data_IF_893661898074
#
_entry.id   IF_893661898074
#
_cell.length_a   1.000
_cell.length_b   1.000
_cell.length_c   1.000
_cell.angle_alpha   90.00
_cell.angle_beta   90.00
_cell.angle_gamma   90.00
#
_symmetry.space_group_name_H-M   'P 1'
#
loop_
_entity.id
_entity.type
_entity.pdbx_description
1 polymer ?
#
# COMPACT_ATOMS: atom_id res chain seq x y z
N UNK A 1 -35.32 -1.98 15.29
CA UNK A 1 -35.19 -3.72 14.09
C UNK A 1 -33.60 -3.61 14.18
N UNK A 2 -33.17 -4.26 14.81
CA UNK A 2 -31.51 -4.81 14.86
C UNK A 2 -31.61 -5.06 13.50
N UNK A 3 -30.63 -4.64 12.95
CA UNK A 3 -29.81 -5.10 11.30
C UNK A 3 -28.99 -6.30 12.13
N UNK A 4 -29.24 -7.30 11.91
CA UNK A 4 -28.41 -8.78 11.78
C UNK A 4 -26.82 -8.12 10.92
N UNK A 5 -25.75 -8.25 11.41
CA UNK A 5 -24.95 -7.77 10.37
C UNK A 5 -24.70 -9.20 10.08
N UNK A 6 -25.05 -10.08 9.26
CA UNK A 6 -24.53 -11.52 8.93
C UNK A 6 -23.00 -11.76 8.15
N UNK A 7 -22.59 -11.89 9.46
CA UNK A 7 -21.26 -12.50 9.16
C UNK A 7 -20.98 -13.71 8.52
N UNK A 8 -20.99 -12.93 6.98
CA UNK A 8 -20.56 -13.30 5.86
C UNK A 8 -19.20 -14.88 5.88
N UNK A 9 -19.68 -16.26 5.94
CA UNK A 9 -18.65 -16.99 6.11
C UNK A 9 -17.50 -16.76 5.08
N UNK A 10 -16.28 -16.53 5.40
CA UNK A 10 -15.19 -17.01 4.34
C UNK A 10 -15.12 -18.26 3.84
N UNK A 11 -15.79 -18.42 3.06
CA UNK A 11 -16.08 -20.40 2.57
C UNK A 11 -14.97 -20.84 1.96
N UNK A 12 -13.63 -19.67 1.47
CA UNK A 12 -12.62 -19.98 1.00
C UNK A 12 -11.54 -19.16 1.80
N UNK A 13 -10.30 -19.83 1.95
CA UNK A 13 -8.94 -18.66 2.28
C UNK A 13 -8.90 -17.70 1.48
N UNK A 14 -8.69 -16.79 1.95
CA UNK A 14 -8.15 -15.80 0.88
C UNK A 14 -6.64 -15.99 0.76
N UNK A 15 -6.11 -15.61 -0.93
CA UNK A 15 -4.78 -15.92 -0.89
C UNK A 15 -4.76 -14.13 -1.56
N UNK A 16 -3.33 -14.05 -0.98
CA UNK A 16 -3.27 -12.99 -1.14
C UNK A 16 -1.67 -12.58 -1.61
N UNK A 17 -1.17 -11.80 -2.76
CA UNK A 17 0.26 -11.59 -3.02
C UNK A 17 0.64 -9.85 -2.36
N UNK A 18 1.44 -9.64 -1.65
CA UNK A 18 1.57 -8.33 -1.33
C UNK A 18 3.10 -8.24 -2.13
N UNK A 19 3.45 -7.67 -3.01
CA UNK A 19 4.51 -6.89 -3.49
C UNK A 19 5.13 -5.93 -2.95
N UNK A 20 5.92 -6.10 -2.22
CA UNK A 20 6.81 -4.72 -1.79
C UNK A 20 6.51 -4.79 -0.20
N UNK A 21 6.41 -6.03 0.76
CA UNK A 21 5.89 -6.19 2.22
C UNK A 21 7.31 -6.39 2.57
N UNK A 22 8.02 -5.86 2.50
CA UNK A 22 9.28 -5.71 3.94
C UNK A 22 9.23 -4.72 4.84
N UNK A 23 8.68 -3.48 4.48
CA UNK A 23 8.03 -2.47 5.47
C UNK A 23 7.20 -1.71 5.10
N UNK A 24 6.66 -0.50 5.93
CA UNK A 24 5.80 0.38 5.95
C UNK A 24 4.55 -0.23 5.36
N UNK A 25 4.04 0.83 4.52
CA UNK A 25 2.63 0.20 4.39
C UNK A 25 2.29 -1.41 3.55
N UNK A 26 3.10 -1.71 3.16
CA UNK A 26 3.39 -3.53 2.93
C UNK A 26 3.30 -4.39 3.79
N UNK A 27 4.20 -3.93 4.30
CA UNK A 27 4.27 -5.00 6.08
C UNK A 27 3.02 -4.80 6.71
N UNK A 28 2.46 -3.57 6.71
CA UNK A 28 0.79 -3.38 7.42
C UNK A 28 -0.17 -3.75 6.66
N UNK A 29 0.05 -4.09 5.46
CA UNK A 29 -1.44 -4.33 4.60
C UNK A 29 -1.22 -6.14 4.93
N UNK A 30 0.38 -6.22 4.63
CA UNK A 30 0.40 -7.96 5.15
C UNK A 30 0.30 -8.37 6.23
N UNK A 31 0.34 -7.46 7.27
CA UNK A 31 -0.35 -8.35 8.54
C UNK A 31 -1.98 -8.06 8.94
N UNK A 32 -2.12 -7.16 8.46
CA UNK A 32 -4.13 -7.09 8.82
C UNK A 32 -4.75 -7.94 7.24
N UNK A 33 -3.83 -8.41 6.45
CA UNK A 33 -4.52 -9.12 5.93
C UNK A 33 -4.19 -10.68 6.53
N UNK A 34 -3.64 -10.87 7.32
CA UNK A 34 -2.98 -12.07 8.07
C UNK A 34 -4.41 -11.91 9.37
N UNK A 35 -4.61 -11.21 10.10
CA UNK A 35 -5.97 -10.51 10.99
C UNK A 35 -7.24 -11.46 10.33
N UNK A 36 -7.51 -11.04 8.71
CA UNK A 36 -8.61 -11.65 8.74
C UNK A 36 -8.86 -13.15 8.11
N UNK A 37 -7.57 -13.89 8.36
CA UNK A 37 -7.24 -15.36 8.12
C UNK A 37 -6.80 -15.50 6.80
N UNK A 38 -6.30 -14.54 5.97
CA UNK A 38 -5.57 -14.96 4.35
C UNK A 38 -4.13 -15.62 4.73
N UNK A 39 -3.88 -16.32 3.82
CA UNK A 39 -2.87 -16.67 2.98
C UNK A 39 -1.92 -15.48 2.49
N UNK A 40 -0.75 -15.37 2.91
CA UNK A 40 -0.18 -13.93 2.43
C UNK A 40 1.30 -14.24 2.25
N UNK A 41 1.18 -14.26 0.77
CA UNK A 41 2.77 -14.24 -0.07
C UNK A 41 3.70 -12.61 0.30
N UNK A 42 4.41 -12.65 1.01
CA UNK A 42 5.20 -11.49 1.46
C UNK A 42 6.14 -11.36 0.35
N UNK A 43 6.53 -10.61 -0.48
CA UNK A 43 7.80 -10.33 -1.17
C UNK A 43 8.29 -8.98 -1.31
N UNK A 44 9.79 -8.90 -1.21
CA UNK A 44 10.82 -8.06 -1.43
C UNK A 44 11.62 -9.10 -1.51
N UNK A 45 13.11 -7.86 -1.53
CA UNK A 45 14.63 -7.93 -1.77
C UNK A 45 15.34 -8.45 -0.81
N UNK A 46 14.67 -7.86 0.67
CA UNK A 46 15.69 -8.28 1.45
C UNK A 46 15.27 -9.44 2.44
N UNK A 47 16.21 -10.11 2.76
CA UNK A 47 15.41 -11.23 3.82
C UNK A 47 16.77 -11.06 4.62
N UNK A 48 16.61 -12.05 5.75
CA UNK A 48 17.52 -12.21 6.44
C UNK A 48 18.76 -12.62 6.41
N UNK A 49 19.36 -13.68 5.44
CA UNK A 49 20.37 -14.04 4.62
C UNK A 49 20.93 -12.73 3.52
N UNK A 50 20.29 -11.78 2.65
CA UNK A 50 20.54 -10.99 1.87
C UNK A 50 20.05 -9.70 2.03
N UNK A 51 20.79 -8.36 1.99
CA UNK A 51 20.22 -6.99 2.05
C UNK A 51 20.16 -6.66 0.90
N UNK A 52 18.91 -5.72 0.73
CA UNK A 52 19.11 -5.19 -0.79
C UNK A 52 20.07 -3.94 -0.86
N UNK A 53 20.22 -3.38 -1.59
CA UNK A 53 21.35 -1.62 -1.70
C UNK A 53 20.58 -0.85 -0.40
N UNK A 54 19.56 -0.74 -0.15
CA UNK A 54 18.68 -0.21 0.94
C UNK A 54 19.77 -0.25 2.43
N UNK A 55 19.99 -1.53 2.84
CA UNK A 55 20.49 -1.86 3.77
C UNK A 55 20.11 -1.96 5.04
N UNK A 56 19.02 -1.86 4.95
CA UNK A 56 17.40 -2.07 5.77
C UNK A 56 17.24 -2.83 6.77
N UNK A 57 17.07 -3.06 8.11
CA UNK A 57 17.20 -4.57 8.87
C UNK A 57 15.84 -4.79 8.73
N UNK A 58 14.87 -4.80 8.14
CA UNK A 58 13.67 -5.02 7.78
C UNK A 58 13.41 -6.46 6.95
N UNK A 59 12.94 -7.35 7.34
CA UNK A 59 13.11 -8.55 6.02
C UNK A 59 11.56 -8.92 5.61
N UNK A 60 11.54 -9.75 4.71
CA UNK A 60 9.99 -10.61 4.46
C UNK A 60 9.65 -11.74 5.36
N UNK A 61 10.76 -12.64 5.51
CA UNK A 61 10.21 -13.11 6.81
C UNK A 61 9.91 -12.69 7.87
N UNK A 62 10.01 -12.21 8.57
CA UNK A 62 9.67 -10.75 9.48
C UNK A 62 8.35 -10.44 9.51
N UNK A 63 8.25 -10.27 8.26
CA UNK A 63 6.57 -9.64 7.95
C UNK A 63 5.71 -11.00 7.97
N UNK A 64 6.33 -11.88 6.97
CA UNK A 64 5.18 -13.04 7.19
C UNK A 64 5.21 -13.79 8.48
N UNK A 65 6.03 -13.69 9.11
CA UNK A 65 5.90 -13.94 10.75
C UNK A 65 5.26 -13.33 11.82
N UNK A 66 4.66 -11.76 10.99
CA UNK A 66 3.48 -11.16 11.44
C UNK A 66 2.15 -11.47 11.27
N UNK A 67 2.36 -11.78 9.98
CA UNK A 67 1.06 -12.19 9.29
C UNK A 67 0.52 -13.77 10.34
N UNK A 68 1.48 -14.73 10.21
CA UNK A 68 1.08 -15.70 11.00
C UNK A 68 0.93 -15.22 12.74
N UNK A 69 1.32 -14.88 13.25
CA UNK A 69 1.09 -14.28 14.52
C UNK A 69 -0.31 -13.49 14.52
N UNK A 70 -0.82 -12.61 13.40
CA UNK A 70 -2.27 -12.26 13.33
C UNK A 70 -3.02 -13.22 13.01
N UNK A 71 -2.79 -14.63 12.90
CA UNK A 71 -4.16 -15.53 12.30
C UNK A 71 -4.32 -15.70 10.98
N UNK A 72 -3.44 -15.65 10.54
CA UNK A 72 -3.45 -15.78 9.08
C UNK A 72 -2.02 -16.83 8.46
N UNK A 73 -1.72 -16.72 7.23
CA UNK A 73 -0.61 -17.93 6.84
C UNK A 73 0.59 -17.01 6.34
N UNK A 74 1.66 -16.47 6.88
CA UNK A 74 2.33 -15.87 5.99
C UNK A 74 3.33 -17.07 5.13
N UNK A 75 3.96 -16.22 3.85
CA UNK A 75 4.76 -17.42 2.81
C UNK A 75 5.82 -16.09 2.24
N UNK A 76 6.94 -16.54 2.94
CA UNK A 76 8.16 -15.13 2.48
C UNK A 76 8.38 -15.69 1.18
N UNK A 77 8.42 -14.98 0.04
CA UNK A 77 9.24 -15.14 -1.62
C UNK A 77 10.26 -14.10 -1.99
N UNK A 78 11.56 -14.79 -1.58
CA UNK A 78 12.70 -13.74 -1.55
C UNK A 78 12.10 -12.86 -3.96
N UNK A 79 11.80 -11.88 -3.97
CA UNK A 79 11.70 -11.43 -5.38
C UNK A 79 11.99 -9.63 -5.84
N UNK A 80 12.77 -10.18 -6.84
CA UNK A 80 12.73 -8.88 -7.25
C UNK A 80 11.76 -8.40 -8.77
N UNK A 81 11.13 -7.75 -8.72
CA UNK A 81 9.49 -7.43 -9.42
C UNK A 81 10.72 -6.96 -10.39
N UNK A 82 11.85 -6.63 -10.70
CA UNK A 82 12.37 -5.99 -12.04
C UNK A 82 13.03 -7.33 -13.03
N UNK A 83 12.83 -8.57 -12.11
CA UNK A 83 12.83 -9.48 -12.46
C UNK A 83 12.02 -10.27 -12.92
N UNK A 84 11.64 -10.35 -14.28
CA UNK A 84 10.78 -11.18 -15.22
C UNK A 84 10.63 -12.46 -14.77
N UNK A 85 11.61 -12.97 -14.56
CA UNK A 85 11.90 -14.95 -14.14
C UNK A 85 11.57 -15.27 -12.88
N UNK A 86 11.87 -14.25 -11.98
CA UNK A 86 11.59 -14.41 -10.64
C UNK A 86 10.18 -14.16 -9.99
N UNK A 87 9.86 -12.93 -10.93
CA UNK A 87 7.94 -12.55 -10.74
C UNK A 87 7.55 -14.04 -11.18
N UNK A 88 7.92 -14.02 -12.37
CA UNK A 88 6.79 -15.63 -13.13
C UNK A 88 6.93 -16.86 -12.02
N UNK A 89 8.41 -16.75 -11.29
CA UNK A 89 8.25 -17.83 -10.65
C UNK A 89 7.37 -18.08 -9.38
N UNK A 90 7.40 -16.99 -8.68
CA UNK A 90 6.65 -16.49 -7.90
C UNK A 90 5.22 -17.04 -7.92
N UNK A 91 4.60 -16.23 -9.05
CA UNK A 91 2.84 -17.14 -9.58
C UNK A 91 2.71 -18.30 -9.95
N UNK A 92 4.12 -18.84 -10.62
CA UNK A 92 3.79 -20.22 -10.47
C UNK A 92 3.74 -21.26 -9.68
N UNK A 93 4.57 -20.44 -8.25
CA UNK A 93 4.54 -20.92 -6.80
C UNK A 93 3.27 -21.12 -6.32
N UNK A 94 3.05 -19.63 -6.41
CA UNK A 94 1.35 -19.71 -5.87
C UNK A 94 0.23 -20.35 -6.58
N UNK A 95 0.10 -20.56 -8.33
CA UNK A 95 -0.55 -20.94 -8.66
C UNK A 95 -0.55 -22.98 -8.12
N UNK A 96 1.03 -23.17 -7.75
CA UNK A 96 1.38 -24.79 -7.44
C UNK A 96 0.71 -25.23 -6.33
N UNK A 97 0.49 -23.94 -5.16
CA UNK A 97 0.40 -24.13 -3.83
C UNK A 97 -1.27 -23.96 -3.38
N UNK A 98 -1.59 -22.90 -4.25
CA UNK A 98 -3.41 -22.40 -3.97
C UNK A 98 -3.86 -22.83 -5.12
N UNK A 99 -3.82 -22.40 -6.78
CA UNK A 99 -4.57 -23.18 -7.32
C UNK A 99 -5.32 -21.41 -8.04
N UNK A 100 -5.26 -20.23 -7.36
CA UNK A 100 -5.89 -19.04 -6.87
C UNK A 100 -5.29 -17.78 -6.64
N UNK A 101 -5.20 -16.65 -6.82
CA UNK A 101 -5.04 -15.52 -6.36
C UNK A 101 -6.39 -14.92 -6.40
N UNK A 102 -6.30 -13.98 -5.31
CA UNK A 102 -7.57 -13.59 -4.62
C UNK A 102 -7.39 -11.83 -4.81
N UNK A 103 -6.37 -11.56 -4.40
CA UNK A 103 -5.64 -10.14 -3.86
C UNK A 103 -4.51 -10.09 -4.48
N UNK A 104 -4.13 -8.75 -5.52
CA UNK A 104 -2.78 -8.65 -5.57
C UNK A 104 -2.90 -6.72 -4.80
N UNK A 105 -1.52 -6.70 -3.89
CA UNK A 105 -1.17 -5.52 -3.55
C UNK A 105 0.02 -5.11 -4.45
N UNK A 106 0.15 -4.31 -5.02
CA UNK A 106 1.03 -3.53 -5.88
C UNK A 106 1.22 -2.28 -4.37
N UNK A 107 3.10 -2.55 -3.85
CA UNK A 107 3.39 -1.73 -2.93
C UNK A 107 4.67 -1.48 -3.21
N UNK A 108 4.69 -1.83 -4.50
CA UNK A 108 6.96 -1.54 -4.54
C UNK A 108 6.76 -0.45 -4.52
N UNK A 109 8.19 0.32 -3.76
CA UNK A 109 8.56 1.73 -3.95
C UNK A 109 9.82 1.65 -4.63
N UNK A 110 10.82 1.43 -3.27
CA UNK A 110 12.16 1.97 -4.01
C UNK A 110 12.94 3.30 -4.14
N UNK A 111 12.13 4.10 -4.35
CA UNK A 111 13.02 5.22 -4.27
C UNK A 111 13.37 6.37 -3.20
N UNK A 112 13.45 6.07 -2.37
CA UNK A 112 13.50 6.85 -0.97
C UNK A 112 14.84 7.44 -1.04
N UNK A 113 16.00 6.82 -1.44
CA UNK A 113 17.33 7.64 -1.94
C UNK A 113 17.40 8.57 -3.24
N UNK A 114 16.51 8.39 -4.13
CA UNK A 114 16.26 9.00 -5.56
C UNK A 114 16.31 9.82 -5.82
N UNK A 115 15.63 10.60 -4.99
CA UNK A 115 14.70 11.70 -5.13
C UNK A 115 15.28 12.55 -4.53
N UNK A 116 15.59 13.82 -5.15
CA UNK A 116 16.18 15.30 -4.19
C UNK A 116 14.33 16.64 -4.44
N UNK A 117 14.67 16.85 -3.28
CA UNK A 117 14.14 18.41 -2.83
C UNK A 117 13.88 19.19 -3.70
N UNK A 118 13.02 20.12 -3.87
CA UNK A 118 13.03 21.28 -4.26
C UNK A 118 14.39 21.64 -5.51
N UNK A 119 14.46 20.60 -6.57
CA UNK A 119 14.91 20.53 -7.65
C UNK A 119 14.38 20.73 -9.05
N UNK A 120 14.43 21.70 -9.67
CA UNK A 120 13.98 21.44 -11.38
C UNK A 120 14.04 20.41 -12.05
N UNK A 121 13.28 19.78 -12.81
CA UNK A 121 13.81 18.22 -13.56
C UNK A 121 15.27 18.38 -14.23
N UNK A 122 15.80 20.00 -14.69
CA UNK A 122 16.95 19.56 -15.51
C UNK A 122 17.95 19.92 -14.68
N UNK A 123 18.08 20.04 -13.16
CA UNK A 123 19.06 19.42 -12.03
C UNK A 123 19.41 18.39 -11.45
N UNK A 124 18.32 17.60 -12.00
CA UNK A 124 18.10 15.64 -11.23
C UNK A 124 19.02 15.17 -11.40
N UNK A 125 19.48 14.23 -10.95
CA UNK A 125 20.23 13.14 -11.63
C UNK A 125 19.55 12.22 -12.40
N UNK A 126 19.59 12.37 -13.99
CA UNK A 126 18.90 11.79 -14.54
C UNK A 126 18.69 10.18 -14.14
N UNK A 127 19.96 9.03 -14.68
CA UNK A 127 19.83 8.10 -13.98
C UNK A 127 19.69 7.80 -12.98
N UNK A 128 19.02 8.11 -11.61
CA UNK A 128 17.81 8.07 -10.29
C UNK A 128 16.88 8.64 -10.98
N UNK A 129 16.34 9.59 -11.31
CA UNK A 129 14.71 9.71 -11.58
C UNK A 129 14.81 8.65 -12.87
N UNK A 130 15.24 7.93 -13.68
CA UNK A 130 14.54 7.05 -14.82
C UNK A 130 15.13 5.82 -13.89
N UNK A 131 15.69 5.42 -12.60
CA UNK A 131 15.78 4.25 -12.13
C UNK A 131 14.46 4.15 -10.92
N UNK A 132 13.85 5.49 -11.00
CA UNK A 132 12.90 5.52 -10.12
C UNK A 132 11.80 5.14 -10.55
N UNK A 133 11.39 5.66 -11.67
CA UNK A 133 10.22 5.35 -12.95
C UNK A 133 10.41 3.52 -12.71
N UNK A 134 11.50 2.89 -12.90
CA UNK A 134 11.54 2.03 -13.25
C UNK A 134 11.22 1.04 -11.70
N UNK A 135 11.56 1.59 -11.00
CA UNK A 135 11.41 0.69 -9.32
C UNK A 135 9.91 0.63 -9.18
N UNK A 136 9.06 1.57 -9.32
CA UNK A 136 7.91 1.93 -8.95
C UNK A 136 6.72 1.82 -10.35
N UNK A 137 6.98 2.06 -11.71
CA UNK A 137 6.02 1.46 -12.99
C UNK A 137 6.65 0.58 -13.32
N UNK A 138 7.75 -0.43 -13.90
CA UNK A 138 8.00 -1.24 -14.15
C UNK A 138 7.62 -2.54 -13.40
N UNK A 139 8.14 -2.48 -12.10
CA UNK A 139 7.73 -3.30 -11.22
C UNK A 139 6.00 -3.84 -10.96
N UNK A 140 5.26 -2.78 -10.73
CA UNK A 140 3.98 -2.62 -10.70
C UNK A 140 2.90 -3.25 -12.14
N UNK A 141 4.01 -3.19 -13.30
CA UNK A 141 3.27 -3.81 -14.62
C UNK A 141 4.02 -5.06 -14.88
N UNK A 142 5.35 -5.18 -14.73
CA UNK A 142 5.92 -7.06 -14.31
C UNK A 142 4.44 -7.66 -13.82
N UNK A 143 4.47 -7.27 -12.27
CA UNK A 143 3.61 -8.06 -11.41
C UNK A 143 2.30 -8.26 -11.99
N UNK A 144 1.51 -7.33 -12.12
CA UNK A 144 0.48 -7.33 -12.56
C UNK A 144 0.41 -8.29 -13.85
N UNK A 145 1.12 -8.15 -14.94
CA UNK A 145 1.79 -8.97 -16.07
C UNK A 145 1.15 -10.39 -15.76
N UNK A 146 1.63 -10.71 -14.90
CA UNK A 146 2.12 -12.66 -14.96
C UNK A 146 1.31 -12.70 -13.61
N UNK A 147 0.91 -11.34 -12.40
CA UNK A 147 -0.37 -12.48 -11.48
C UNK A 147 -1.97 -12.16 -12.08
N UNK A 148 -2.32 -11.18 -12.89
CA UNK A 148 -3.56 -10.86 -13.44
C UNK A 148 -4.37 -12.21 -14.24
N UNK A 149 -3.53 -12.94 -14.75
CA UNK A 149 -3.90 -14.65 -15.33
C UNK A 149 -4.96 -15.70 -14.40
N UNK A 150 -3.94 -15.46 -13.40
CA UNK A 150 -4.46 -16.35 -12.18
C UNK A 150 -5.08 -15.40 -11.34
N UNK A 151 -5.16 -14.73 -11.04
CA UNK A 151 -6.63 -13.71 -10.21
C UNK A 151 -7.59 -14.00 -10.74
N UNK A 152 -7.80 -13.50 -12.25
CA UNK A 152 -8.90 -13.61 -13.25
C UNK A 152 -9.40 -15.26 -13.21
N UNK A 153 -9.02 -16.19 -12.60
CA UNK A 153 -9.37 -17.63 -12.91
C UNK A 153 -10.65 -17.71 -12.00
N UNK A 154 -11.32 -16.60 -11.02
CA UNK A 154 -12.38 -16.39 -9.88
C UNK A 154 -13.02 -15.25 -10.24
N UNK A 155 -13.91 -15.22 -10.01
CA UNK A 155 -14.68 -13.94 -10.17
C UNK A 155 -14.86 -12.93 -8.55
N UNK A 156 -14.43 -11.69 -8.54
CA UNK A 156 -13.85 -10.81 -7.55
C UNK A 156 -12.90 -10.70 -7.47
N UNK A 157 -11.97 -11.15 -7.69
CA UNK A 157 -10.18 -10.28 -8.06
C UNK A 157 -10.37 -9.36 -7.24
N UNK A 158 -9.47 -8.63 -6.50
CA UNK A 158 -8.76 -7.14 -5.88
C UNK A 158 -7.64 -6.89 -6.32
N UNK A 159 -7.19 -5.59 -6.89
CA UNK A 159 -5.86 -5.74 -7.23
C UNK A 159 -5.63 -4.11 -6.43
N UNK A 160 -5.12 -3.66 -5.75
CA UNK A 160 -4.40 -2.60 -5.08
C UNK A 160 -3.41 -1.72 -5.78
N UNK A 161 -3.55 -0.88 -6.63
CA UNK A 161 -2.63 -0.45 -6.98
C UNK A 161 -1.70 0.99 -5.72
N UNK A 162 -0.92 0.73 -4.73
CA UNK A 162 -0.51 1.78 -3.90
C UNK A 162 0.40 3.47 -4.43
N UNK A 163 -0.52 3.80 -3.73
CA UNK A 163 0.55 5.04 -4.42
C UNK A 163 0.54 6.57 -3.57
N UNK A 164 0.95 7.52 -3.53
CA UNK A 164 1.00 8.77 -2.62
C UNK A 164 -0.20 9.89 -3.26
N UNK A 165 -1.00 10.71 -2.96
CA UNK A 165 -1.73 11.32 -2.69
C UNK A 165 -2.95 10.99 -3.85
N UNK A 166 -4.36 11.51 -3.36
CA UNK A 166 -5.92 10.99 -3.95
C UNK A 166 -5.81 11.55 -5.55
N UNK A 167 -6.31 11.27 -6.62
CA UNK A 167 -6.43 11.36 -7.58
C UNK A 167 -6.83 13.13 -7.70
N UNK A 168 -7.49 13.85 -6.82
CA UNK A 168 -8.16 14.99 -6.91
C UNK A 168 -6.85 15.85 -6.28
N UNK A 169 -6.02 15.40 -5.32
CA UNK A 169 -5.19 16.42 -4.60
C UNK A 169 -3.95 16.15 -6.03
N UNK A 170 -3.54 15.09 -6.31
CA UNK A 170 -2.58 15.38 -7.30
C UNK A 170 -2.90 16.04 -8.80
N UNK A 171 -4.17 16.12 -8.98
CA UNK A 171 -4.36 16.85 -10.54
C UNK A 171 -4.50 17.91 -10.60
N UNK A 172 -4.04 18.85 -9.20
CA UNK A 172 -3.62 20.21 -8.73
C UNK A 172 -2.28 20.93 -8.20
N UNK A 173 -1.93 19.61 -7.63
CA UNK A 173 -0.75 20.03 -6.92
C UNK A 173 0.36 19.09 -7.11
N UNK A 174 1.71 19.50 -7.97
CA UNK A 174 3.41 18.81 -7.49
C UNK A 174 3.45 18.69 -6.82
N UNK A 175 3.78 17.16 -6.60
CA UNK A 175 4.19 16.58 -5.55
C UNK A 175 6.22 16.12 -5.44
N UNK A 176 6.68 16.67 -4.31
CA UNK A 176 8.00 16.48 -4.21
C UNK A 176 8.86 16.72 -5.22
N UNK A 177 8.90 16.13 -6.25
CA UNK A 177 9.88 16.37 -7.75
C UNK A 177 9.54 15.85 -8.86
N UNK A 178 9.63 16.54 -9.90
CA UNK A 178 9.20 15.76 -10.90
C UNK A 178 9.19 14.12 -11.10
N UNK A 179 9.82 13.54 -11.05
CA UNK A 179 10.08 12.06 -11.23
C UNK A 179 9.22 11.55 -10.05
N UNK A 180 9.11 11.65 -9.02
CA UNK A 180 8.48 11.54 -7.71
C UNK A 180 6.86 11.47 -8.21
N UNK A 181 6.37 12.70 -8.63
CA UNK A 181 5.22 13.49 -8.62
C UNK A 181 4.64 12.55 -10.54
N UNK A 182 5.48 12.37 -10.96
CA UNK A 182 5.22 11.59 -12.43
C UNK A 182 4.86 9.88 -12.10
N UNK A 183 5.46 9.23 -11.05
CA UNK A 183 5.30 8.35 -10.75
C UNK A 183 4.24 8.04 -9.76
N UNK A 184 3.80 8.75 -8.60
CA UNK A 184 2.87 9.27 -8.71
C UNK A 184 1.65 8.97 -8.62
N UNK A 185 1.43 10.15 -9.61
CA UNK A 185 0.30 9.93 -10.93
C UNK A 185 0.41 8.80 -11.74
N UNK A 186 1.47 8.59 -11.73
CA UNK A 186 1.03 6.61 -13.03
C UNK A 186 0.33 5.68 -12.58
N UNK A 187 0.65 5.97 -11.41
CA UNK A 187 0.46 4.58 -10.65
C UNK A 187 -1.70 4.53 -10.62
N UNK A 188 -1.52 5.85 -10.14
CA UNK A 188 -2.91 6.21 -10.14
C UNK A 188 -3.83 5.90 -11.40
N UNK A 189 -3.01 6.48 -12.91
CA UNK A 189 -3.42 6.10 -14.42
C UNK A 189 -3.68 4.55 -14.76
N UNK A 190 -2.56 3.35 -13.79
CA UNK A 190 -2.69 2.32 -13.73
C UNK A 190 -3.64 1.67 -13.22
N UNK A 191 -4.00 1.80 -11.91
CA UNK A 191 -5.43 1.40 -11.44
C UNK A 191 -6.54 1.80 -12.59
N UNK A 192 -6.70 3.06 -12.85
CA UNK A 192 -8.08 2.99 -13.83
C UNK A 192 -7.86 2.57 -15.06
N UNK A 193 -6.46 2.46 -15.42
CA UNK A 193 -6.70 1.33 -16.65
C UNK A 193 -6.82 -0.28 -16.66
N UNK A 194 -6.49 -0.62 -15.44
CA UNK A 194 -7.19 -1.61 -14.85
C UNK A 194 -8.30 -2.19 -14.98
N UNK A 195 -8.93 -1.27 -14.25
CA UNK A 195 -10.75 -1.19 -13.80
C UNK A 195 -11.15 -1.11 -15.06
N UNK A 196 -10.86 -0.73 -16.20
CA UNK A 196 -11.50 -0.72 -17.43
C UNK A 196 -11.28 -2.30 -18.30
N UNK A 197 -10.25 -3.20 -17.82
CA UNK A 197 -9.77 -4.74 -18.32
C UNK A 197 -10.22 -5.43 -17.56
N UNK A 198 -10.20 -5.24 -16.01
CA UNK A 198 -10.66 -6.26 -14.68
C UNK A 198 -12.11 -5.94 -14.69
N UNK A 199 -12.67 -4.80 -14.81
CA UNK A 199 -14.34 -4.73 -14.39
C UNK A 199 -14.82 -5.86 -15.17
N UNK A 200 -15.31 -5.91 -16.46
CA UNK A 200 -16.14 -6.67 -17.15
C UNK A 200 -15.64 -8.34 -17.08
N UNK A 201 -14.47 -8.52 -16.38
CA UNK A 201 -14.34 -10.02 -15.49
C UNK A 201 -14.67 -10.33 -14.19
N UNK A 202 -15.46 -9.22 -13.15
CA UNK A 202 -15.91 -9.02 -12.08
C UNK A 202 -14.79 -8.79 -10.90
N UNK A 203 -13.88 -8.59 -11.67
CA UNK A 203 -12.52 -8.18 -10.69
C UNK A 203 -12.21 -6.68 -10.18
N UNK A 204 -12.05 -6.31 -9.17
CA UNK A 204 -11.91 -4.74 -8.97
C UNK A 204 -10.65 -4.74 -8.56
N UNK A 205 -9.81 -3.31 -9.82
CA UNK A 205 -8.82 -2.33 -9.43
C UNK A 205 -9.20 -0.71 -8.76
N UNK A 206 -8.01 -0.84 -7.57
CA UNK A 206 -8.17 0.80 -6.72
C UNK A 206 -6.74 0.99 -7.04
N UNK A 207 -6.88 2.29 -6.64
CA UNK A 207 -5.60 2.93 -6.26
C UNK A 207 -5.95 3.27 -4.76
N UNK A 208 -4.89 3.34 -3.78
CA UNK A 208 -5.09 3.60 -2.64
C UNK A 208 -3.57 3.93 -1.92
N UNK A 209 -3.93 5.13 -1.28
CA UNK A 209 -3.25 5.77 -0.75
C UNK A 209 -3.12 6.40 0.87
N UNK A 210 -2.33 5.67 1.67
CA UNK A 210 -2.16 6.32 2.89
C UNK A 210 -2.29 7.52 3.30
N UNK A 211 -1.91 8.51 4.19
CA UNK A 211 -2.05 9.65 4.86
C UNK A 211 -0.86 10.10 5.34
N UNK A 212 0.09 10.97 6.31
CA UNK A 212 1.42 11.06 6.56
C UNK A 212 1.61 9.20 7.36
N UNK A 213 2.48 8.81 6.40
CA UNK A 213 2.73 7.58 7.58
C UNK A 213 4.14 6.89 8.07
N UNK A 214 3.44 6.66 9.29
CA UNK A 214 4.22 6.09 9.93
C UNK A 214 5.02 5.36 10.00
N UNK A 215 6.15 5.15 8.49
CA UNK A 215 7.12 3.61 8.06
C UNK A 215 8.08 3.82 9.18
N UNK A 216 9.00 2.62 9.09
CA UNK A 216 9.94 2.44 9.98
C UNK A 216 11.16 3.83 9.74
N UNK A 217 10.58 4.27 8.40
CA UNK A 217 11.73 4.65 7.29
C UNK A 217 11.33 6.35 8.38
N UNK A 218 10.17 6.64 8.29
CA UNK A 218 9.98 8.23 8.70
C UNK A 218 9.95 8.21 10.27
N UNK A 219 9.52 7.18 10.95
CA UNK A 219 10.23 7.36 12.30
C UNK A 219 11.38 7.50 12.73
N UNK A 220 12.52 6.82 12.09
CA UNK A 220 14.09 7.00 12.35
C UNK A 220 14.47 8.28 11.68
N UNK A 221 14.15 8.68 10.73
CA UNK A 221 14.06 9.94 10.02
C UNK A 221 13.71 11.35 11.04
N UNK A 222 12.86 11.02 11.96
CA UNK A 222 12.31 11.96 13.23
C UNK A 222 13.05 11.62 14.61
N UNK A 223 13.97 10.61 14.54
CA UNK A 223 14.43 10.17 15.83
C UNK A 223 13.63 9.49 16.74
N UNK A 224 12.74 9.14 16.47
CA UNK A 224 11.54 8.77 17.24
C UNK A 224 11.33 7.14 16.74
N UNK A 225 10.20 6.38 17.98
CA UNK A 225 9.53 4.92 17.88
C UNK A 225 7.96 5.57 17.57
N UNK A 226 7.24 4.01 17.07
CA UNK A 226 5.79 3.84 16.93
C UNK A 226 5.02 4.50 18.50
N UNK A 227 6.02 4.34 20.04
CA UNK A 227 5.85 4.56 20.71
C UNK A 227 5.83 6.08 20.98
N UNK A 228 6.77 6.38 20.88
CA UNK A 228 7.14 8.16 21.27
C UNK A 228 6.76 9.33 19.69
N UNK A 229 6.27 8.23 18.70
CA UNK A 229 6.13 9.27 17.61
C UNK A 229 5.28 10.35 17.79
N UNK A 230 4.69 10.57 18.68
CA UNK A 230 4.01 12.69 19.04
C UNK A 230 5.30 13.09 19.55
N UNK A 231 6.65 12.47 20.26
CA UNK A 231 7.80 13.87 20.25
C UNK A 231 7.83 14.67 19.15
N UNK A 232 7.91 14.04 18.04
CA UNK A 232 7.84 15.10 16.48
C UNK A 232 7.57 15.96 16.51
N UNK A 233 6.28 15.97 17.17
CA UNK A 233 5.30 17.59 16.63
C UNK A 233 5.87 18.14 17.21
N UNK A 234 6.80 18.44 18.39
CA UNK A 234 7.58 19.70 18.61
C UNK A 234 8.53 20.51 17.35
N UNK A 235 8.70 19.84 16.32
CA UNK A 235 9.64 20.25 15.45
C UNK A 235 9.08 20.16 13.92
N UNK A 236 7.69 18.80 13.93
CA UNK A 236 6.93 18.96 12.56
C UNK A 236 5.17 18.89 13.14
N UNK A 237 4.85 19.80 13.74
CA UNK A 237 3.18 19.90 14.37
C UNK A 237 2.87 19.15 13.21
N UNK A 238 2.39 19.28 11.93
CA UNK A 238 1.42 18.64 11.34
C UNK A 238 1.62 17.26 10.95
N UNK A 239 2.65 16.41 11.70
CA UNK A 239 2.54 15.07 11.70
C UNK A 239 1.75 14.09 12.98
N UNK A 240 0.72 15.47 13.37
CA UNK A 240 -0.19 15.23 14.28
C UNK A 240 -0.96 14.12 13.52
N UNK A 241 -1.28 14.42 12.16
CA UNK A 241 -1.85 13.69 11.40
C UNK A 241 -2.17 12.36 10.69
N UNK A 242 -0.87 11.79 11.16
CA UNK A 242 0.31 11.19 10.85
C UNK A 242 -0.53 9.32 10.94
N UNK A 243 -0.73 8.15 10.06
CA UNK A 243 -0.90 6.93 10.85
C UNK A 243 -0.57 5.87 10.66
N UNK A 244 -0.53 5.10 11.54
CA UNK A 244 0.37 3.90 11.15
C UNK A 244 0.29 3.10 10.15
N UNK A 245 1.10 1.93 9.87
CA UNK A 245 1.11 1.02 8.43
C UNK A 245 -0.31 -0.18 8.89
N UNK A 246 -0.42 -0.01 9.91
CA UNK A 246 -1.58 -1.26 10.18
C UNK A 246 -3.03 -0.41 9.73
N UNK A 247 -3.08 0.79 10.03
CA UNK A 247 -4.63 1.89 9.08
C UNK A 247 -4.76 1.11 7.74
N UNK A 248 -3.60 2.13 7.39
CA UNK A 248 -3.78 1.34 5.30
C UNK A 248 -4.07 0.08 5.42
N UNK A 249 -3.25 -1.19 6.12
CA UNK A 249 -3.61 -2.70 6.40
C UNK A 249 -5.31 -3.17 6.86
N UNK A 250 -6.13 -2.10 7.11
CA UNK A 250 -6.92 -2.14 7.88
C UNK A 250 -7.96 -1.50 6.76
N UNK A 251 -7.62 -0.82 6.04
CA UNK A 251 -8.16 -0.14 5.02
C UNK A 251 -8.43 -1.33 3.70
N UNK A 252 -7.17 -2.31 3.25
CA UNK A 252 -6.98 -3.22 2.36
C UNK A 252 -8.01 -4.31 3.09
N UNK A 253 -7.51 -4.59 3.92
CA UNK A 253 -8.37 -5.62 4.82
C UNK A 253 -9.96 -5.57 4.89
N UNK A 254 -10.58 -4.50 5.04
CA UNK A 254 -11.77 -4.02 4.73
C UNK A 254 -12.39 -4.19 3.24
N UNK A 255 -11.79 -3.64 2.22
CA UNK A 255 -11.78 -4.17 0.53
C UNK A 255 -12.31 -5.44 0.50
N UNK A 256 -10.61 -6.26 1.34
CA UNK A 256 -11.32 -7.63 0.93
C UNK A 256 -12.45 -8.34 1.41
N UNK A 257 -12.82 -7.30 2.71
CA UNK A 257 -14.00 -8.12 3.03
C UNK A 257 -15.41 -7.92 2.56
N UNK A 258 -15.32 -6.98 2.27
CA UNK A 258 -16.18 -6.28 0.96
C UNK A 258 -17.29 -7.08 0.13
N UNK A 259 -18.26 -7.70 0.22
CA UNK A 259 -19.12 -8.04 -0.82
C UNK A 259 -19.52 -6.93 -2.15
N UNK A 260 -19.26 -6.34 -1.85
CA UNK A 260 -19.83 -4.75 -2.77
C UNK A 260 -18.83 -4.27 -3.14
N UNK A 261 -17.58 -4.37 -3.15
CA UNK A 261 -16.29 -3.65 -3.65
C UNK A 261 -16.10 -3.59 -5.06
N UNK A 262 -16.42 -3.87 -5.71
CA UNK A 262 -17.21 -3.67 -7.66
C UNK A 262 -17.47 -1.96 -7.57
N UNK A 263 -17.83 -1.33 -6.69
CA UNK A 263 -18.43 -0.17 -6.42
C UNK A 263 -17.03 1.09 -6.38
N UNK A 264 -16.00 0.19 -5.67
CA UNK A 264 -14.76 1.05 -5.89
C UNK A 264 -13.97 1.19 -7.24
N UNK A 265 -14.34 -0.06 -8.10
CA UNK A 265 -13.13 0.18 -9.30
C UNK A 265 -13.39 1.38 -9.82
N UNK A 266 -11.76 1.40 -10.12
CA UNK A 266 -11.05 2.87 -10.78
C UNK A 266 -10.93 4.11 -10.27
N UNK A 267 -11.73 3.57 -8.40
CA UNK A 267 -11.49 5.27 -7.86
C UNK A 267 -9.96 5.12 -7.02
N UNK A 268 -9.31 6.41 -6.80
CA UNK A 268 -8.69 6.66 -6.30
C UNK A 268 -9.18 6.87 -4.20
N UNK A 269 -8.29 6.49 -3.68
CA UNK A 269 -9.11 5.89 -2.30
C UNK A 269 -8.19 6.65 -1.47
N UNK A 270 -8.48 6.57 0.00
CA UNK A 270 -7.22 7.25 0.52
C UNK A 270 -8.31 5.86 2.39
N UNK A 271 -7.21 6.01 2.43
CA UNK A 271 -7.17 5.30 4.32
C UNK A 271 -8.03 5.80 5.43
N UNK A 272 -7.76 7.07 5.36
CA UNK A 272 -9.39 7.67 5.96
C UNK A 272 -10.29 7.91 5.84
N UNK A 273 -10.44 8.50 4.21
CA UNK A 273 -11.92 7.71 3.31
C UNK A 273 -12.25 6.53 3.44
N UNK A 274 -11.39 5.60 3.27
CA UNK A 274 -11.92 4.00 3.34
C UNK A 274 -12.63 3.82 5.37
N UNK A 275 -11.67 4.57 6.42
CA UNK A 275 -11.84 4.44 7.56
C UNK A 275 -13.69 5.04 7.85
N UNK A 276 -13.63 6.06 6.96
CA UNK A 276 -14.89 6.88 7.46
C UNK A 276 -16.23 5.88 6.77
N UNK A 277 -16.09 5.10 5.99
CA UNK A 277 -17.10 4.34 5.23
C UNK A 277 -16.79 2.95 6.17
N UNK A 278 -15.78 2.29 6.36
CA UNK A 278 -16.13 0.86 7.16
C UNK A 278 -15.59 1.06 8.59
N UNK A 279 -15.84 2.05 9.27
CA UNK A 279 -15.69 2.33 10.46
C UNK A 279 -14.35 1.40 11.47
N UNK A 280 -13.38 1.29 10.55
CA UNK A 280 -12.05 1.01 11.21
C UNK A 280 -11.49 2.43 12.24
N UNK A 281 -10.54 1.94 12.82
CA UNK A 281 -9.31 2.82 13.54
C UNK A 281 -7.97 2.46 13.52
N UNK A 282 -7.00 3.74 13.64
CA UNK A 282 -5.70 3.16 13.70
C UNK A 282 -5.79 2.69 15.12
N UNK A 283 -4.27 2.23 15.25
CA UNK A 283 -3.99 0.97 16.83
C UNK A 283 -4.14 1.93 17.59
N UNK A 284 -3.90 3.28 18.00
CA UNK A 284 -4.27 3.85 19.00
C UNK A 284 -6.18 4.70 19.36
N UNK A 285 -7.17 4.08 17.97
CA UNK A 285 -8.19 4.04 18.07
C UNK A 285 -8.69 4.96 17.77
N UNK A 286 -7.72 6.36 16.72
CA UNK A 286 -8.08 7.60 16.20
C UNK A 286 -9.02 6.78 14.42
N UNK A 287 -9.05 8.02 13.89
CA UNK A 287 -9.34 7.87 12.13
C UNK A 287 -9.23 9.05 11.72
N UNK A 288 -7.44 8.91 11.42
CA UNK A 288 -6.90 10.32 10.77
C UNK A 288 -7.54 9.90 9.43
N UNK A 289 -8.03 11.18 9.04
CA UNK A 289 -8.10 11.62 7.55
C UNK A 289 -7.37 12.95 7.09
N UNK A 290 -6.11 12.17 6.83
CA UNK A 290 -5.00 12.76 6.21
C UNK A 290 -5.43 13.33 4.82
N UNK A 291 -6.07 13.57 3.98
CA UNK A 291 -6.00 13.88 2.79
C UNK A 291 -6.90 15.05 2.97
N UNK A 292 -8.22 15.10 3.67
CA UNK A 292 -8.69 16.22 4.17
C UNK A 292 -8.09 17.42 5.33
N UNK A 293 -7.40 17.15 5.85
CA UNK A 293 -6.44 17.84 7.02
C UNK A 293 -5.37 18.67 5.82
N UNK A 294 -4.47 17.65 5.19
CA UNK A 294 -3.74 18.15 3.92
C UNK A 294 -3.91 19.08 3.54
N UNK A 295 -5.39 19.43 3.14
CA UNK A 295 -6.12 20.63 2.37
C UNK A 295 -6.61 21.80 2.74
N UNK A 296 -7.04 20.86 4.19
CA UNK A 296 -8.44 22.34 4.45
C UNK A 296 -7.32 23.02 5.95
N UNK A 297 -6.07 22.03 6.19
CA UNK A 297 -5.69 23.14 7.66
C UNK A 297 -3.93 23.39 6.91
N UNK A 298 -2.89 22.22 6.38
CA UNK A 298 -2.04 21.90 5.84
C UNK A 298 -1.54 22.76 4.88
N UNK A 299 -1.95 23.07 3.94
CA UNK A 299 -1.87 23.71 2.46
C UNK A 299 -2.77 25.09 2.89
N UNK A 300 -4.06 25.17 3.63
CA UNK A 300 -4.55 26.04 3.81
C UNK A 300 -3.29 26.80 4.84
N UNK A 301 -2.32 26.71 5.46
CA UNK A 301 -1.17 27.52 6.69
C UNK A 301 -1.78 27.47 7.35
N UNK A 302 -2.83 27.35 8.17
CA UNK A 302 -3.27 26.73 9.45
C UNK A 302 -2.27 26.24 10.48
N UNK A 303 -2.63 26.55 12.05
CA UNK A 303 -1.99 25.78 12.53
C UNK A 303 -2.46 24.59 12.62
N UNK A 304 -1.61 23.86 13.40
CA UNK A 304 -1.94 22.01 13.59
C UNK A 304 -2.91 21.72 14.23
N UNK A 305 -3.92 21.65 13.88
CA UNK A 305 -5.13 21.68 14.63
C UNK A 305 -5.79 20.06 14.02
N UNK A 306 -5.77 19.02 14.34
CA UNK A 306 -6.38 18.06 14.18
C UNK A 306 -7.72 17.41 14.91
N UNK A 307 -8.40 18.28 15.33
CA UNK A 307 -9.88 18.44 16.27
C UNK A 307 -10.37 18.21 14.92
N UNK A 308 -11.32 16.59 14.66
CA UNK A 308 -12.29 16.93 13.85
C UNK A 308 -11.71 16.03 12.11
N UNK A 309 -10.39 15.82 12.55
CA UNK A 309 -9.63 15.05 11.40
C UNK A 309 -9.08 13.56 11.91
N UNK A 310 -8.94 12.96 13.14
CA UNK A 310 -8.04 12.08 13.98
C UNK A 310 -9.02 11.76 14.99
#
# INVERSE_FOLDING_TARGET
MILSVATGRLTAMTIALVAGATRGAGRGIAAELGAVGATVYVTGRTTRDQQSEYQRPETIEETAELVTRAGGHGIAVQADHLDRDQVRALVERIDREQGRLDVLVNNIWGGENLFSWDKPLWEHDLDDGMRMLRLAIDTHIITSHYALPLLLRHEGGLVVEMTDGTADYNAVNYRVSFFYDLVKSSVLRMAFGLSKELGPRGATAVALTPGWLRSELMLEHFGVTEETWRDALENVPHFAISESPAFVGRAVAALVRDPDRARWNGQSLSSGGLAQVYGFTDVDGSRPDAWRYVVEVQDAGKPADTTGYR
#
